data_IF_372269694879
#
_entry.id   IF_372269694879
#
_cell.length_a   1.000
_cell.length_b   1.000
_cell.length_c   1.000
_cell.angle_alpha   90.00
_cell.angle_beta   90.00
_cell.angle_gamma   90.00
#
_symmetry.space_group_name_H-M   'P 1'
#
loop_
_entity.id
_entity.type
_entity.pdbx_description
1 polymer ?
#
# COMPACT_ATOMS: atom_id res chain seq x y z
N UNK A 1 -11.66 -17.11 3.06
CA UNK A 1 -11.34 -16.60 1.56
C UNK A 1 -12.25 -17.54 0.51
N UNK A 2 -13.03 -16.80 -0.14
CA UNK A 2 -13.67 -18.17 -1.12
C UNK A 2 -13.67 -17.29 -2.25
N UNK A 3 -12.41 -17.37 -3.09
CA UNK A 3 -12.28 -16.44 -4.42
C UNK A 3 -11.66 -17.66 -4.69
N UNK A 4 -12.29 -18.54 -5.99
CA UNK A 4 -11.52 -19.64 -7.09
C UNK A 4 -10.79 -19.17 -7.86
N UNK A 5 -9.65 -19.72 -7.09
CA UNK A 5 -8.05 -19.23 -7.84
C UNK A 5 -7.82 -20.95 -8.27
N UNK A 6 -7.56 -20.83 -9.52
CA UNK A 6 -6.75 -21.89 -10.32
C UNK A 6 -4.97 -21.48 -10.48
N UNK A 7 -4.60 -22.38 -11.17
CA UNK A 7 -3.08 -22.47 -11.58
C UNK A 7 -2.61 -21.39 -12.58
N UNK A 8 -3.90 -21.92 -13.78
CA UNK A 8 -4.21 -20.88 -14.77
C UNK A 8 -3.58 -18.91 -14.48
N UNK A 9 -4.67 -18.67 -13.02
CA UNK A 9 -4.46 -17.12 -12.67
C UNK A 9 -3.33 -16.64 -12.32
N UNK A 10 -2.15 -17.66 -11.90
CA UNK A 10 -0.73 -17.31 -11.43
C UNK A 10 -0.04 -17.17 -12.82
N UNK A 11 0.52 -15.62 -13.26
CA UNK A 11 1.29 -15.62 -14.02
C UNK A 11 2.34 -16.40 -13.73
N UNK A 12 2.93 -15.69 -12.56
CA UNK A 12 4.77 -15.35 -11.99
C UNK A 12 4.18 -16.06 -10.69
N UNK A 13 5.22 -16.65 -9.68
CA UNK A 13 5.09 -16.88 -8.29
C UNK A 13 6.54 -17.36 -8.19
N UNK A 14 7.02 -16.16 -7.13
CA UNK A 14 8.64 -16.48 -6.59
C UNK A 14 8.75 -16.00 -4.87
N UNK A 15 9.52 -16.62 -4.53
CA UNK A 15 9.86 -15.92 -2.73
C UNK A 15 11.17 -14.94 -3.50
N UNK A 16 10.99 -13.58 -2.28
CA UNK A 16 11.58 -12.48 -2.21
C UNK A 16 12.62 -12.57 -1.73
N UNK A 17 13.76 -12.08 -1.75
CA UNK A 17 15.25 -12.12 -1.14
C UNK A 17 15.63 -13.33 -1.13
N UNK A 18 17.17 -13.41 -0.54
CA UNK A 18 17.76 -14.27 -0.52
C UNK A 18 17.38 -15.38 0.70
N UNK A 19 17.85 -16.76 0.96
CA UNK A 19 16.91 -17.35 2.51
C UNK A 19 17.97 -16.97 3.50
N UNK A 20 16.72 -17.00 4.19
CA UNK A 20 17.38 -16.92 5.79
C UNK A 20 16.66 -17.45 6.59
N UNK A 21 16.73 -18.04 8.07
CA UNK A 21 15.79 -18.10 9.03
C UNK A 21 14.26 -18.06 9.12
N UNK A 22 13.77 -16.92 8.39
CA UNK A 22 12.47 -16.74 8.79
C UNK A 22 11.87 -16.86 7.25
N UNK A 23 10.35 -17.31 7.51
CA UNK A 23 10.04 -17.69 6.09
C UNK A 23 9.94 -15.99 5.26
N UNK A 24 10.30 -16.48 4.26
CA UNK A 24 10.28 -15.77 3.18
C UNK A 24 9.13 -14.84 2.35
N UNK A 25 8.12 -13.72 2.20
CA UNK A 25 7.42 -12.86 1.32
C UNK A 25 7.56 -14.08 -0.02
N UNK A 26 6.12 -14.71 -0.75
CA UNK A 26 6.02 -14.77 -1.82
C UNK A 26 5.44 -13.75 -2.45
N UNK A 27 6.05 -13.21 -3.84
CA UNK A 27 5.17 -12.01 -4.91
C UNK A 27 4.51 -13.46 -5.69
N UNK A 28 3.56 -13.00 -6.07
CA UNK A 28 2.35 -13.75 -6.92
C UNK A 28 2.12 -12.55 -7.78
N UNK A 29 2.28 -12.66 -9.10
CA UNK A 29 1.69 -11.89 -10.46
C UNK A 29 0.33 -12.95 -11.07
N UNK A 30 -0.44 -12.03 -10.50
CA UNK A 30 -1.87 -12.35 -11.64
C UNK A 30 -2.51 -12.44 -12.72
N UNK A 31 -3.03 -13.07 -13.58
CA UNK A 31 -3.08 -12.59 -14.99
C UNK A 31 -4.32 -12.20 -15.24
N UNK A 32 -5.27 -12.04 -13.77
CA UNK A 32 -6.49 -10.91 -14.13
C UNK A 32 -5.98 -9.85 -12.94
N UNK A 33 -6.40 -8.63 -13.12
CA UNK A 33 -6.60 -7.95 -12.18
C UNK A 33 -8.16 -8.22 -11.30
N UNK A 34 -8.85 -8.75 -11.79
CA UNK A 34 -10.22 -9.09 -11.27
C UNK A 34 -10.09 -10.28 -9.80
N UNK A 35 -9.48 -10.57 -10.38
CA UNK A 35 -9.03 -11.66 -9.29
C UNK A 35 -8.38 -11.23 -8.29
N UNK A 36 -6.83 -10.65 -8.65
CA UNK A 36 -6.45 -9.57 -7.48
C UNK A 36 -6.90 -8.83 -7.15
N UNK A 37 -8.12 -7.94 -7.56
CA UNK A 37 -8.76 -7.06 -6.13
C UNK A 37 -10.29 -7.70 -5.71
N UNK A 38 -10.50 -9.17 -5.98
CA UNK A 38 -11.40 -10.16 -5.47
C UNK A 38 -10.39 -10.74 -4.07
N UNK A 39 -9.09 -10.66 -4.17
CA UNK A 39 -8.61 -11.51 -2.99
C UNK A 39 -8.20 -10.37 -2.10
N UNK A 40 -7.57 -9.00 -2.83
CA UNK A 40 -7.07 -8.01 -2.08
C UNK A 40 -8.67 -7.45 -0.72
N UNK A 41 -9.50 -7.07 -1.71
CA UNK A 41 -10.65 -7.33 -0.48
C UNK A 41 -11.61 -8.61 0.61
N UNK A 42 -11.18 -9.54 -0.34
CA UNK A 42 -11.76 -10.41 0.65
C UNK A 42 -10.35 -10.92 2.08
N UNK A 43 -9.18 -10.24 2.22
CA UNK A 43 -8.13 -10.38 2.96
C UNK A 43 -8.78 -9.98 4.54
N UNK A 44 -9.34 -9.22 4.47
CA UNK A 44 -9.73 -8.91 5.96
C UNK A 44 -10.51 -10.19 6.66
N UNK A 45 -10.63 -11.70 5.74
CA UNK A 45 -11.48 -12.82 6.31
C UNK A 45 -10.19 -13.65 7.36
N UNK A 46 -8.90 -13.40 6.31
CA UNK A 46 -7.81 -14.02 6.82
C UNK A 46 -7.60 -13.69 8.52
N UNK A 47 -7.80 -12.15 8.66
CA UNK A 47 -7.46 -11.82 10.45
C UNK A 47 -8.66 -12.77 11.29
N UNK A 48 -9.92 -12.66 10.73
CA UNK A 48 -10.62 -13.49 11.48
C UNK A 48 -10.68 -15.11 11.39
N UNK A 49 -9.51 -15.45 11.06
CA UNK A 49 -9.62 -17.08 10.94
C UNK A 49 -8.44 -17.99 12.12
N UNK A 50 -7.82 -16.43 12.41
CA UNK A 50 -6.34 -17.09 13.25
C UNK A 50 -5.37 -17.68 12.33
N UNK A 51 -5.34 -17.32 11.39
CA UNK A 51 -3.77 -17.95 10.41
C UNK A 51 -3.41 -16.15 10.12
N UNK A 52 -1.98 -16.88 10.66
CA UNK A 52 -0.54 -15.62 10.90
C UNK A 52 -0.47 -15.58 9.25
N UNK A 53 -1.23 -15.65 7.95
CA UNK A 53 -0.64 -14.93 7.43
C UNK A 53 -1.46 -13.52 6.39
N UNK A 54 -0.41 -12.72 5.66
CA UNK A 54 -0.84 -11.56 5.46
C UNK A 54 -0.76 -11.31 3.46
N UNK A 55 -2.05 -10.30 3.14
CA UNK A 55 -1.75 -10.41 1.80
C UNK A 55 -1.89 -8.99 1.98
N UNK A 56 -0.81 -8.38 1.02
CA UNK A 56 -0.56 -6.78 0.73
C UNK A 56 -0.50 -7.11 -0.56
N UNK A 57 -0.59 -5.78 -1.19
CA UNK A 57 -0.33 -5.09 -2.88
C UNK A 57 0.92 -4.72 -2.58
N UNK A 58 1.60 -5.41 -3.69
CA UNK A 58 3.24 -4.88 -4.11
C UNK A 58 3.02 -3.76 -4.31
N UNK A 59 4.00 -2.37 -3.86
CA UNK A 59 4.07 -0.93 -4.18
C UNK A 59 5.07 -0.33 -4.49
N UNK A 60 5.15 0.44 -5.76
CA UNK A 60 6.47 0.84 -5.54
C UNK A 60 7.26 1.95 -4.41
N UNK A 61 8.21 1.65 -4.00
CA UNK A 61 9.30 2.30 -3.03
C UNK A 61 8.85 3.91 -2.99
N UNK A 62 7.97 4.64 -3.76
CA UNK A 62 7.78 5.37 -3.58
C UNK A 62 6.41 6.10 -3.10
N UNK A 63 5.55 4.85 -3.47
CA UNK A 63 3.63 4.44 -2.64
C UNK A 63 4.33 3.94 -1.14
N UNK A 64 5.28 2.98 -1.39
CA UNK A 64 4.97 2.68 -0.17
C UNK A 64 5.82 3.74 0.90
N UNK A 65 6.46 4.48 0.61
CA UNK A 65 7.14 5.56 1.62
C UNK A 65 6.34 6.80 1.66
N UNK A 66 5.37 6.78 0.75
CA UNK A 66 4.06 7.79 0.64
C UNK A 66 3.39 7.30 2.04
N UNK A 67 2.35 6.07 1.32
CA UNK A 67 1.73 5.64 2.57
C UNK A 67 2.23 5.33 4.06
N UNK A 68 3.53 5.33 4.31
CA UNK A 68 3.73 4.97 5.26
C UNK A 68 4.05 6.93 6.34
N UNK A 69 4.18 7.40 5.50
CA UNK A 69 4.17 9.17 5.93
C UNK A 69 2.73 9.51 6.11
N UNK A 70 1.39 8.74 5.15
CA UNK A 70 -0.03 9.50 5.88
C UNK A 70 0.06 8.73 6.79
N UNK A 71 0.35 6.87 7.26
CA UNK A 71 0.40 6.62 8.16
C UNK A 71 0.74 7.16 9.32
N UNK A 72 1.65 7.86 9.11
CA UNK A 72 1.87 8.04 10.60
C UNK A 72 1.09 9.65 10.99
N UNK A 73 0.11 10.32 10.40
CA UNK A 73 -0.17 11.60 10.46
C UNK A 73 -1.21 11.14 11.61
N UNK A 74 -1.54 12.13 12.75
CA UNK A 74 -2.17 11.78 13.74
C UNK A 74 -4.03 11.79 13.66
N UNK A 75 -4.03 12.63 12.37
CA UNK A 75 -5.37 12.93 11.35
C UNK A 75 -5.72 11.49 11.27
N UNK A 76 -4.93 10.67 10.81
CA UNK A 76 -5.36 9.82 9.81
C UNK A 76 -5.41 7.94 10.87
N UNK A 77 -7.06 7.94 10.62
CA UNK A 77 -7.38 6.82 11.59
C UNK A 77 -7.18 5.33 11.22
N UNK A 78 -6.80 5.25 9.66
CA UNK A 78 -6.61 3.93 9.22
C UNK A 78 -6.00 4.25 7.32
N UNK A 79 -5.31 3.24 6.69
CA UNK A 79 -4.68 3.33 5.51
C UNK A 79 -4.51 2.26 5.48
N UNK A 80 -5.02 1.99 3.91
CA UNK A 80 -5.23 0.83 2.97
C UNK A 80 -4.41 0.86 1.44
N UNK A 81 -4.69 0.51 0.79
CA UNK A 81 -4.12 0.51 -0.67
C UNK A 81 -5.27 -0.21 -1.56
N UNK A 82 -5.23 0.51 -3.05
CA UNK A 82 -6.24 -0.09 -4.01
C UNK A 82 -5.12 0.25 -5.46
N UNK A 83 -5.35 -0.91 -6.05
CA UNK A 83 -4.70 -0.75 -7.74
C UNK A 83 -3.31 0.45 -7.33
N UNK A 84 -2.71 0.44 -6.23
CA UNK A 84 -1.25 1.47 -5.75
C UNK A 84 -1.52 2.58 -5.42
N UNK A 85 -2.88 2.77 -5.27
CA UNK A 85 -3.55 4.52 -5.01
C UNK A 85 -3.96 3.88 -3.34
N UNK A 86 -3.45 5.04 -2.71
CA UNK A 86 -3.52 5.31 -1.03
C UNK A 86 -4.43 5.66 -0.90
N UNK A 87 -5.40 5.19 0.04
CA UNK A 87 -6.62 5.41 0.67
C UNK A 87 -6.52 5.81 2.44
N UNK A 88 -6.69 6.92 2.52
CA UNK A 88 -7.09 7.30 3.91
C UNK A 88 -8.22 7.63 4.50
N UNK A 89 -8.37 6.73 5.71
CA UNK A 89 -9.50 7.39 6.81
C UNK A 89 -9.26 8.27 7.80
N UNK A 90 -9.31 9.90 7.95
CA UNK A 90 -9.36 10.10 8.97
C UNK A 90 -10.34 9.91 10.09
N UNK A 91 -9.71 10.62 11.07
CA UNK A 91 -10.37 10.14 12.39
C UNK A 91 -11.82 11.08 12.76
N UNK A 92 -11.36 11.74 11.97
CA UNK A 92 -13.13 13.06 11.91
C UNK A 92 -14.44 12.84 10.78
N UNK A 93 -13.39 12.07 9.84
CA UNK A 93 -14.40 11.58 9.04
C UNK A 93 -13.89 10.44 8.48
N UNK A 94 -14.70 9.62 9.12
CA UNK A 94 -14.59 7.99 9.04
C UNK A 94 -14.93 7.28 7.81
N UNK A 95 -15.84 7.98 6.94
CA UNK A 95 -16.92 7.16 6.29
C UNK A 95 -16.68 7.70 4.91
N UNK A 96 -15.83 8.68 4.78
CA UNK A 96 -15.17 8.77 3.40
C UNK A 96 -13.39 9.14 3.27
N UNK A 97 -13.07 7.78 2.48
CA UNK A 97 -12.02 7.87 2.38
C UNK A 97 -11.18 8.83 1.48
N UNK A 98 -9.73 9.36 1.83
CA UNK A 98 -9.33 10.54 1.13
C UNK A 98 -8.17 9.47 0.02
N UNK A 99 -8.84 9.91 -1.44
CA UNK A 99 -7.21 8.98 -2.53
C UNK A 99 -5.99 9.72 -2.56
N UNK A 100 -4.85 9.30 -2.50
CA UNK A 100 -4.14 9.70 -2.59
C UNK A 100 -3.02 9.19 -3.89
N UNK A 101 -2.61 9.64 -4.51
CA UNK A 101 -2.31 8.93 -5.78
C UNK A 101 -1.12 10.26 -6.16
N UNK A 102 -0.85 11.04 -5.74
CA UNK A 102 0.41 12.21 -6.09
C UNK A 102 0.74 12.66 -4.86
N UNK A 103 2.49 12.93 -4.74
CA UNK A 103 3.03 13.36 -3.69
C UNK A 103 2.28 14.81 -3.13
N UNK A 104 1.56 15.66 -3.86
CA UNK A 104 1.04 16.72 -4.16
C UNK A 104 -0.22 16.34 -3.30
N UNK A 105 -0.78 15.38 -3.80
CA UNK A 105 -1.90 14.99 -3.18
C UNK A 105 -1.54 14.41 -1.24
N UNK A 106 -0.64 14.83 -0.85
CA UNK A 106 0.13 14.52 0.61
C UNK A 106 -0.84 15.90 1.62
N UNK A 107 -1.14 16.86 1.19
CA UNK A 107 -1.84 18.05 1.44
C UNK A 107 -3.05 17.65 2.16
N UNK A 108 -3.65 16.78 1.13
CA UNK A 108 -5.21 16.60 1.78
C UNK A 108 -5.11 15.68 2.56
N UNK A 109 -3.89 15.07 3.88
CA UNK A 109 -4.13 14.59 4.54
C UNK A 109 -3.13 15.23 5.64
N UNK A 110 -3.05 16.96 5.47
CA UNK A 110 -2.00 17.50 6.24
C UNK A 110 -0.53 17.78 6.31
N UNK A 111 -0.01 17.03 4.88
CA UNK A 111 1.16 17.13 4.94
C UNK A 111 1.92 18.37 3.45
N UNK A 112 1.82 19.32 4.44
CA UNK A 112 1.76 20.30 3.48
C UNK A 112 3.26 20.37 2.96
N UNK A 113 4.44 20.07 3.82
CA UNK A 113 6.13 20.13 3.16
C UNK A 113 6.36 18.28 3.13
N UNK A 114 5.96 17.54 2.23
CA UNK A 114 6.63 16.29 2.45
C UNK A 114 8.30 16.30 2.57
N UNK A 115 8.69 15.14 3.56
CA UNK A 115 9.80 14.72 3.20
C UNK A 115 10.33 14.10 2.38
N UNK A 116 10.91 15.48 0.96
CA UNK A 116 11.32 15.04 -0.29
C UNK A 116 12.84 13.85 0.17
N UNK A 117 13.62 13.92 0.91
CA UNK A 117 14.49 12.95 1.27
C UNK A 117 13.88 11.85 0.92
N UNK A 118 13.07 11.44 1.83
CA UNK A 118 12.23 10.21 2.23
C UNK A 118 11.77 9.96 1.33
N UNK A 119 10.92 10.98 0.27
CA UNK A 119 10.62 10.22 -1.46
C UNK A 119 11.61 9.97 -1.91
N UNK A 120 12.52 10.11 -2.02
CA UNK A 120 14.13 10.44 -2.99
C UNK A 120 13.85 11.01 -4.33
N UNK A 121 12.84 12.63 -3.87
CA UNK A 121 12.36 13.68 -4.68
C UNK A 121 13.30 14.62 -3.98
N UNK A 122 14.22 14.64 -3.49
CA UNK A 122 15.22 15.98 -2.96
C UNK A 122 15.29 17.04 -3.84
N UNK A 123 15.56 16.22 -5.28
CA UNK A 123 16.13 17.12 -6.43
C UNK A 123 14.92 18.07 -7.23
N UNK A 124 13.76 18.07 -6.49
CA UNK A 124 12.88 19.08 -7.44
C UNK A 124 12.60 19.66 -5.88
N UNK A 125 13.47 20.27 -4.91
CA UNK A 125 13.23 21.31 -3.62
C UNK A 125 14.28 22.41 -4.16
N UNK A 126 13.60 23.47 -5.47
CA UNK A 126 14.09 24.75 -5.17
C UNK A 126 14.06 25.45 -4.26
N UNK A 127 15.35 25.13 -3.55
CA UNK A 127 15.83 26.06 -2.54
C UNK A 127 16.01 27.51 -3.07
N UNK A 128 14.64 27.88 -2.23
CA UNK A 128 14.74 29.60 -2.49
C UNK A 128 16.30 30.49 -1.41
N UNK A 129 17.13 30.34 -1.96
CA UNK A 129 18.18 31.03 -1.74
C UNK A 129 18.03 32.78 -1.73
N UNK A 130 17.47 33.18 -0.92
CA UNK A 130 17.38 33.78 -0.03
C UNK A 130 18.94 34.59 0.77
#
# INVERSE_FOLDING_TARGET
MGVNLQADDISVVHRLGKPRDRERPVIVRLCRRKKRNAILRKKGELKKKDIRVFVNEDLTPLRSAMRRMVKEQVSVKNVTTRNGKILAWLTDEPNRAIEINTPDELSKVGIVTPDWKRLHMDHIVWENNV
#
